data_IF_402575349417
#
_entry.id   IF_402575349417
#
_cell.length_a   1.000
_cell.length_b   1.000
_cell.length_c   1.000
_cell.angle_alpha   90.00
_cell.angle_beta   90.00
_cell.angle_gamma   90.00
#
_symmetry.space_group_name_H-M   'P 1'
#
loop_
_entity.id
_entity.type
_entity.pdbx_description
1 polymer ?
#
# COMPACT_ATOMS: atom_id res chain seq x y z
N UNK A 1 -54.74 10.42 35.49
CA UNK A 1 -55.82 9.46 34.71
C UNK A 1 -55.36 8.52 34.22
N UNK A 2 -55.80 7.39 34.48
CA UNK A 2 -55.33 6.37 33.95
C UNK A 2 -55.59 5.44 32.52
N UNK A 3 -54.59 5.56 31.50
CA UNK A 3 -54.88 4.79 29.78
C UNK A 3 -55.30 3.92 29.77
N UNK A 4 -56.27 2.77 30.71
CA UNK A 4 -56.45 1.93 30.75
C UNK A 4 -57.87 1.36 30.29
N UNK A 5 -58.00 0.22 29.17
CA UNK A 5 -59.52 -0.34 28.88
C UNK A 5 -59.89 -1.03 30.38
N UNK A 6 -61.53 -0.61 30.58
CA UNK A 6 -61.95 -0.77 32.13
C UNK A 6 -62.46 -2.49 31.47
N UNK A 7 -62.49 -3.08 30.40
CA UNK A 7 -62.72 -3.89 30.36
C UNK A 7 -62.00 -5.23 30.23
N UNK A 8 -61.31 -5.17 29.79
CA UNK A 8 -60.02 -6.49 29.71
C UNK A 8 -58.54 -5.64 30.45
N UNK A 9 -58.02 -4.58 30.81
CA UNK A 9 -57.00 -4.31 31.68
C UNK A 9 -55.43 -3.50 30.94
N UNK A 10 -56.22 -3.91 29.87
CA UNK A 10 -54.45 -3.55 28.63
C UNK A 10 -54.49 -2.07 28.55
N UNK A 11 -53.31 -1.98 28.64
CA UNK A 11 -52.79 -0.20 28.68
C UNK A 11 -52.98 -0.34 27.07
N UNK A 12 -53.64 0.77 26.09
CA UNK A 12 -53.77 1.04 25.01
C UNK A 12 -52.39 1.33 24.50
N UNK A 13 -52.22 0.79 23.65
CA UNK A 13 -50.84 0.82 22.42
C UNK A 13 -50.83 2.03 22.21
N UNK A 14 -49.86 3.13 23.28
CA UNK A 14 -48.98 4.46 22.51
C UNK A 14 -48.48 5.35 21.25
N UNK A 15 -49.21 5.78 20.35
CA UNK A 15 -48.68 6.24 19.13
C UNK A 15 -47.66 5.11 18.35
N UNK A 16 -47.80 4.37 17.45
CA UNK A 16 -47.17 4.10 16.56
C UNK A 16 -46.06 4.36 15.70
N UNK A 17 -46.46 5.53 16.30
CA UNK A 17 -45.36 6.37 15.31
C UNK A 17 -43.64 6.28 15.21
N UNK A 18 -43.42 5.71 16.62
CA UNK A 18 -42.35 5.31 16.39
C UNK A 18 -42.00 4.21 15.23
N UNK A 19 -41.77 5.24 14.52
CA UNK A 19 -40.96 4.53 13.11
C UNK A 19 -39.57 4.53 13.41
N UNK A 20 -39.14 3.18 14.13
CA UNK A 20 -37.48 3.47 14.25
C UNK A 20 -36.47 3.72 12.99
N UNK A 21 -35.86 4.05 13.52
CA UNK A 21 -34.59 4.64 12.08
C UNK A 21 -34.70 3.87 10.66
N UNK A 22 -35.46 4.38 9.63
CA UNK A 22 -35.44 3.64 8.79
C UNK A 22 -34.12 2.71 8.08
N UNK A 23 -34.31 1.71 8.11
CA UNK A 23 -33.08 0.26 7.99
C UNK A 23 -32.81 1.24 6.35
N UNK A 24 -31.00 1.07 6.49
CA UNK A 24 -30.69 1.79 5.21
C UNK A 24 -30.39 3.30 6.05
N UNK A 25 -30.18 3.97 6.76
CA UNK A 25 -30.43 5.38 7.16
C UNK A 25 -28.68 5.80 7.77
N UNK A 26 -28.12 4.29 7.72
CA UNK A 26 -26.94 4.61 7.99
C UNK A 26 -25.94 4.64 7.31
N UNK A 27 -26.25 3.59 6.00
CA UNK A 27 -25.53 3.29 4.52
C UNK A 27 -25.63 4.66 3.80
N UNK A 28 -26.67 5.40 4.10
CA UNK A 28 -27.18 6.81 2.84
C UNK A 28 -26.35 7.54 4.03
N UNK A 29 -26.53 7.55 4.83
CA UNK A 29 -25.55 8.73 5.62
C UNK A 29 -23.64 8.72 5.48
N UNK A 30 -23.48 7.23 5.40
CA UNK A 30 -22.09 7.07 4.84
C UNK A 30 -21.42 7.22 3.61
N UNK A 31 -22.30 6.96 2.50
CA UNK A 31 -22.87 7.67 1.18
C UNK A 31 -22.41 8.98 1.01
N UNK A 32 -23.09 9.45 1.63
CA UNK A 32 -23.44 11.10 1.41
C UNK A 32 -21.81 11.41 1.99
N UNK A 33 -21.58 11.20 3.44
CA UNK A 33 -20.70 11.95 3.66
C UNK A 33 -19.13 11.69 2.86
N UNK A 34 -19.07 10.33 1.93
CA UNK A 34 -18.21 10.19 1.76
C UNK A 34 -17.74 11.17 0.27
N UNK A 35 -19.06 11.02 -0.23
CA UNK A 35 -19.11 12.39 -1.49
C UNK A 35 -19.01 13.96 -1.20
N UNK A 36 -19.06 14.00 -0.23
CA UNK A 36 -19.02 15.37 0.49
C UNK A 36 -17.52 15.74 0.74
N UNK A 37 -17.03 14.10 1.46
CA UNK A 37 -15.69 14.48 1.72
C UNK A 37 -14.68 14.46 0.60
N UNK A 38 -15.16 13.82 -0.85
CA UNK A 38 -14.74 13.59 -1.80
C UNK A 38 -14.55 15.00 -2.81
N UNK A 39 -15.84 15.72 -2.66
CA UNK A 39 -16.18 16.97 -3.62
C UNK A 39 -15.34 18.26 -2.50
N UNK A 40 -15.05 17.99 -1.16
CA UNK A 40 -14.47 18.91 -0.61
C UNK A 40 -12.88 18.90 -0.85
N UNK A 41 -12.21 17.74 -0.86
CA UNK A 41 -10.93 17.25 -0.73
C UNK A 41 -10.35 17.57 -2.67
N UNK A 42 -11.33 17.45 -3.16
CA UNK A 42 -11.27 17.94 -5.01
C UNK A 42 -10.93 19.42 -4.75
N UNK A 43 -12.03 19.99 -4.13
CA UNK A 43 -12.47 21.85 -4.40
C UNK A 43 -10.84 22.34 -3.48
N UNK A 44 -10.14 21.61 -2.33
CA UNK A 44 -9.37 21.92 -1.61
C UNK A 44 -8.14 21.34 -0.63
N UNK A 45 -8.30 19.89 -1.53
CA UNK A 45 -7.43 19.30 -0.77
C UNK A 45 -5.51 19.70 -0.81
N UNK A 46 -5.28 19.90 -2.33
CA UNK A 46 -3.63 20.16 -2.60
C UNK A 46 -3.70 21.63 -1.25
N UNK A 47 -4.51 22.71 -1.46
CA UNK A 47 -4.58 24.05 -0.53
C UNK A 47 -4.31 23.78 1.04
N UNK A 48 -5.52 22.65 1.67
CA UNK A 48 -5.24 22.17 2.83
C UNK A 48 -4.09 21.74 3.38
N UNK A 49 -3.24 20.74 2.05
CA UNK A 49 -1.82 20.04 2.23
C UNK A 49 -0.74 20.67 2.40
N UNK A 50 -0.99 22.36 1.53
CA UNK A 50 0.15 23.08 1.81
C UNK A 50 0.32 23.81 3.27
N UNK A 51 -0.85 24.12 3.42
CA UNK A 51 -1.08 24.77 4.56
C UNK A 51 -0.63 23.70 6.30
N UNK A 52 -0.54 22.73 6.02
CA UNK A 52 -0.55 21.63 6.60
C UNK A 52 1.11 21.43 7.03
N UNK A 53 1.61 21.41 5.22
CA UNK A 53 2.74 21.28 5.48
C UNK A 53 3.74 22.68 6.08
N UNK A 54 3.20 23.84 5.71
CA UNK A 54 3.23 25.29 6.26
C UNK A 54 3.53 25.11 7.65
N UNK A 55 2.21 24.73 8.49
CA UNK A 55 2.05 25.24 9.89
C UNK A 55 2.24 23.95 10.70
N UNK A 56 1.96 22.54 10.30
CA UNK A 56 2.58 21.34 10.65
C UNK A 56 3.26 20.25 9.98
N UNK A 57 4.58 20.82 9.59
CA UNK A 57 4.87 19.68 9.33
C UNK A 57 5.03 18.33 9.52
N UNK A 58 5.36 18.12 10.87
CA UNK A 58 5.46 16.63 11.26
C UNK A 58 4.68 15.89 11.23
N UNK A 59 3.30 16.34 11.39
CA UNK A 59 1.62 15.53 11.14
C UNK A 59 1.61 14.86 9.52
N UNK A 60 2.11 16.09 8.67
CA UNK A 60 2.16 15.64 7.24
C UNK A 60 3.25 14.43 6.92
N UNK A 61 4.13 14.54 7.59
CA UNK A 61 5.14 13.47 7.52
C UNK A 61 5.06 12.11 8.57
N UNK A 62 4.09 12.23 9.21
CA UNK A 62 3.22 11.06 10.37
C UNK A 62 1.84 10.19 8.71
N UNK A 63 1.86 11.28 8.74
CA UNK A 63 0.27 10.90 7.39
C UNK A 63 1.25 10.09 6.34
N UNK A 64 2.03 10.74 6.06
CA UNK A 64 2.84 10.03 4.52
C UNK A 64 3.53 8.82 5.03
N UNK A 65 4.03 8.97 5.99
CA UNK A 65 4.69 8.09 6.63
C UNK A 65 3.65 6.35 7.05
N UNK A 66 2.18 6.71 7.58
CA UNK A 66 1.33 5.88 8.04
C UNK A 66 0.26 5.30 6.52
N UNK A 67 0.84 5.89 5.21
CA UNK A 67 -0.05 5.36 4.14
C UNK A 67 1.48 4.20 3.49
N UNK A 68 2.79 4.90 3.96
CA UNK A 68 3.76 3.43 3.71
C UNK A 68 3.31 2.20 4.22
N UNK A 69 3.31 0.98 3.58
CA UNK A 69 4.01 -0.41 3.89
C UNK A 69 4.03 -0.28 5.01
N UNK A 70 3.97 -1.18 6.33
CA UNK A 70 4.70 -1.18 7.70
C UNK A 70 5.71 -2.50 7.30
N UNK A 71 5.16 -3.62 6.82
CA UNK A 71 6.13 -4.54 6.38
C UNK A 71 6.39 -3.99 4.53
N UNK A 72 7.35 -2.82 4.37
CA UNK A 72 7.69 -3.10 3.00
C UNK A 72 8.89 -3.82 3.50
N UNK A 73 8.50 -5.41 2.92
CA UNK A 73 9.43 -7.28 2.69
C UNK A 73 9.71 -6.43 1.16
N UNK A 74 10.63 -5.25 1.13
CA UNK A 74 11.52 -5.29 0.13
C UNK A 74 12.33 -6.75 0.67
N UNK A 75 12.00 -8.02 -0.22
CA UNK A 75 13.07 -8.82 -0.73
C UNK A 75 14.25 -8.62 -1.08
N UNK A 76 15.30 -7.75 -0.73
CA UNK A 76 16.47 -7.42 -0.86
C UNK A 76 17.51 -8.66 -1.03
N UNK A 77 17.04 -9.09 -0.25
CA UNK A 77 17.76 -10.73 0.30
C UNK A 77 17.50 -11.77 -0.23
N UNK A 78 16.87 -11.68 -1.81
CA UNK A 78 16.35 -12.76 -2.34
C UNK A 78 18.27 -13.63 -2.59
N UNK A 79 19.01 -13.65 -2.45
CA UNK A 79 19.97 -14.18 -2.68
C UNK A 79 20.74 -14.97 -1.29
N UNK A 80 20.34 -13.93 0.23
CA UNK A 80 20.59 -14.86 1.48
C UNK A 80 19.53 -15.86 1.31
N UNK A 81 18.54 -15.98 1.39
CA UNK A 81 17.89 -17.17 1.46
C UNK A 81 17.33 -18.55 0.36
N UNK A 82 18.64 -17.82 -0.80
CA UNK A 82 18.65 -19.85 -1.74
C UNK A 82 19.24 -20.35 -1.06
N UNK A 83 19.25 -21.87 -1.49
CA UNK A 83 19.86 -22.97 -1.32
C UNK A 83 21.27 -22.69 -2.09
N UNK A 84 22.13 -23.36 -2.25
CA UNK A 84 23.33 -23.81 -3.17
C UNK A 84 23.34 -23.65 -3.98
N UNK A 85 22.13 -24.58 -4.44
CA UNK A 85 21.94 -25.39 -5.48
C UNK A 85 20.93 -24.01 -6.83
N UNK A 86 20.36 -23.17 -5.74
CA UNK A 86 19.06 -22.26 -6.59
C UNK A 86 20.14 -21.08 -6.56
N UNK A 87 21.45 -20.80 -6.14
CA UNK A 87 22.23 -19.99 -5.77
C UNK A 87 23.39 -20.70 -7.34
N UNK A 88 23.53 -21.90 -7.62
CA UNK A 88 24.10 -21.83 -8.83
C UNK A 88 23.07 -21.71 -10.40
N UNK A 89 22.09 -22.46 -10.14
CA UNK A 89 20.87 -21.88 -11.24
C UNK A 89 20.85 -20.19 -11.75
N UNK A 90 20.73 -19.98 -10.63
CA UNK A 90 20.74 -18.18 -10.76
C UNK A 90 22.45 -17.75 -11.54
N UNK A 91 23.18 -18.02 -10.99
CA UNK A 91 24.73 -17.89 -12.21
C UNK A 91 24.25 -18.02 -12.99
N UNK A 92 24.06 -19.37 -13.33
CA UNK A 92 24.09 -20.11 -15.02
C UNK A 92 23.03 -19.04 -15.83
N UNK A 93 22.05 -18.83 -15.18
CA UNK A 93 20.92 -18.07 -16.20
C UNK A 93 21.54 -16.34 -16.07
N UNK A 94 22.57 -15.58 -15.51
CA UNK A 94 23.45 -15.11 -15.90
C UNK A 94 24.17 -14.62 -16.30
N UNK A 95 24.71 -15.67 -16.17
CA UNK A 95 25.84 -15.77 -17.25
C UNK A 95 25.55 -16.21 -18.70
N UNK A 96 24.52 -17.00 -19.28
CA UNK A 96 23.91 -17.24 -20.23
C UNK A 96 23.20 -15.82 -20.92
N UNK A 97 22.78 -15.03 -19.92
CA UNK A 97 22.53 -13.80 -20.10
C UNK A 97 23.27 -12.53 -20.34
N UNK A 98 24.57 -12.71 -19.93
CA UNK A 98 25.40 -11.46 -19.92
C UNK A 98 26.57 -12.29 -21.02
N UNK A 99 26.60 -13.85 -21.83
CA UNK A 99 27.74 -14.09 -22.23
C UNK A 99 27.85 -12.89 -24.01
N UNK A 100 26.39 -13.09 -24.61
CA UNK A 100 26.14 -12.47 -26.21
C UNK A 100 27.06 -10.80 -26.07
N UNK A 101 27.11 -10.04 -24.63
CA UNK A 101 27.25 -8.85 -24.97
C UNK A 101 28.92 -8.72 -24.85
N UNK A 102 29.65 -9.73 -23.51
CA UNK A 102 31.06 -9.94 -23.58
C UNK A 102 31.52 -10.59 -25.31
N UNK A 103 30.93 -11.79 -25.26
CA UNK A 103 31.64 -12.11 -26.70
C UNK A 103 31.62 -10.48 -27.96
N UNK A 104 30.76 -9.88 -27.77
CA UNK A 104 30.91 -8.63 -28.54
C UNK A 104 32.18 -7.69 -28.27
N UNK A 105 32.91 -7.54 -27.15
CA UNK A 105 33.80 -6.55 -26.49
C UNK A 105 35.13 -7.86 -26.62
N UNK A 106 35.13 -8.54 -27.42
CA UNK A 106 36.25 -9.87 -27.08
C UNK A 106 37.16 -9.98 -28.66
N UNK A 107 36.96 -8.68 -29.15
CA UNK A 107 37.35 -9.10 -30.69
C UNK A 107 38.27 -7.60 -30.49
N UNK A 108 39.21 -7.27 -29.98
CA UNK A 108 40.73 -6.37 -29.76
C UNK A 108 41.14 -6.57 -28.20
N UNK A 109 42.14 -7.28 -28.79
CA UNK A 109 43.18 -7.51 -27.58
C UNK A 109 43.92 -8.68 -27.76
N UNK A 110 44.74 -9.13 -28.85
CA UNK A 110 45.48 -9.66 -29.87
C UNK A 110 47.35 -8.86 -28.50
N UNK A 111 47.27 -9.01 -27.40
CA UNK A 111 48.67 -8.95 -26.88
C UNK A 111 49.25 -10.60 -26.71
N UNK A 112 50.10 -10.47 -27.53
CA UNK A 112 50.98 -11.98 -27.26
C UNK A 112 52.18 -11.63 -26.32
N UNK A 113 51.61 -11.97 -24.56
CA UNK A 113 52.76 -11.52 -23.47
C UNK A 113 53.63 -13.00 -23.25
N UNK A 114 54.68 -12.82 -24.34
CA UNK A 114 55.85 -14.05 -24.25
C UNK A 114 56.28 -13.96 -22.86
N UNK A 115 55.88 -15.17 -21.95
CA UNK A 115 56.39 -15.59 -20.55
C UNK A 115 57.63 -15.93 -20.92
N UNK A 116 58.75 -15.18 -21.25
CA UNK A 116 60.22 -16.14 -20.69
C UNK A 116 60.64 -16.49 -19.61
N UNK A 117 60.69 -17.19 -19.57
CA UNK A 117 60.66 -18.46 -18.30
C UNK A 117 62.11 -17.84 -17.80
N UNK A 118 62.13 -17.03 -16.20
CA UNK A 118 62.85 -17.29 -15.34
C UNK A 118 63.56 -18.51 -14.57
N UNK A 119 64.52 -19.23 -15.37
CA UNK A 119 64.90 -20.36 -14.54
C UNK A 119 66.31 -20.11 -14.49
N UNK A 120 67.12 -20.14 -12.78
CA UNK A 120 67.89 -20.35 -12.55
C UNK A 120 69.67 -19.68 -13.05
#
# INVERSE_FOLDING_TARGET
MADKDDKNGRFLPGNNSSTGRPKGARTKLGESFLEDLLHAWESQGPAVIQKVIEKRPQDFLKVVASLMPKDLNINVNQIGEMTDEQLIERIRKLDATIQPFLSAHGEDGDNGGDRAQTAH
#
